data_IF_060586061284
#
_entry.id   IF_060586061284
#
_cell.length_a   1.000
_cell.length_b   1.000
_cell.length_c   1.000
_cell.angle_alpha   90.00
_cell.angle_beta   90.00
_cell.angle_gamma   90.00
#
_symmetry.space_group_name_H-M   'P 1'
#
loop_
_entity.id
_entity.type
_entity.pdbx_description
1 polymer ?
#
# COMPACT_ATOMS: atom_id res chain seq x y z
N UNK A 1 -39.21 -27.86 -38.27
CA UNK A 1 -38.25 -27.47 -37.41
C UNK A 1 -37.53 -26.12 -37.09
N UNK A 2 -37.76 -25.63 -36.09
CA UNK A 2 -37.18 -24.42 -35.63
C UNK A 2 -35.99 -23.96 -36.21
N UNK A 3 -35.61 -22.82 -36.95
CA UNK A 3 -35.38 -21.96 -35.80
C UNK A 3 -35.62 -20.28 -36.09
N UNK A 4 -36.88 -19.60 -35.76
CA UNK A 4 -36.47 -18.46 -35.35
C UNK A 4 -35.50 -17.57 -35.15
N UNK A 5 -35.56 -16.01 -35.68
CA UNK A 5 -35.47 -15.08 -34.62
C UNK A 5 -34.22 -14.74 -34.09
N UNK A 6 -33.58 -13.22 -33.66
CA UNK A 6 -34.37 -11.77 -33.79
C UNK A 6 -32.72 -10.72 -33.78
N UNK A 7 -32.92 -10.09 -34.48
CA UNK A 7 -32.86 -8.33 -34.19
C UNK A 7 -32.03 -7.80 -33.24
N UNK A 8 -31.34 -6.77 -33.84
CA UNK A 8 -30.94 -5.58 -33.37
C UNK A 8 -31.27 -5.03 -32.31
N UNK A 9 -31.43 -4.37 -31.02
CA UNK A 9 -31.90 -3.21 -30.76
C UNK A 9 -31.86 -2.78 -29.61
N UNK A 10 -31.23 -1.95 -28.76
CA UNK A 10 -31.54 -1.18 -27.55
C UNK A 10 -30.04 -1.38 -26.75
N UNK A 11 -29.18 -0.03 -26.56
CA UNK A 11 -28.81 0.57 -25.70
C UNK A 11 -30.05 0.66 -24.13
N UNK A 12 -29.70 0.24 -23.11
CA UNK A 12 -30.16 0.77 -22.05
C UNK A 12 -29.26 0.61 -21.17
N UNK A 13 -28.79 1.95 -20.12
CA UNK A 13 -28.15 1.89 -19.36
C UNK A 13 -28.58 2.20 -17.99
N UNK A 14 -28.65 1.10 -16.87
CA UNK A 14 -28.49 1.07 -15.64
C UNK A 14 -27.57 -0.10 -14.53
N UNK A 15 -26.78 0.82 -13.80
CA UNK A 15 -26.79 0.21 -12.75
C UNK A 15 -25.26 -0.35 -12.28
N UNK A 16 -24.13 0.30 -12.42
CA UNK A 16 -23.19 0.15 -11.79
C UNK A 16 -23.19 0.47 -10.08
N UNK A 17 -23.40 -0.38 -9.25
CA UNK A 17 -23.50 -0.72 -8.22
C UNK A 17 -22.11 -0.73 -7.83
N UNK A 18 -21.16 0.69 -7.76
CA UNK A 18 -19.69 0.59 -6.90
C UNK A 18 -20.06 -0.21 -5.74
N UNK A 19 -19.42 -0.88 -5.22
CA UNK A 19 -18.47 -1.96 -4.29
C UNK A 19 -17.62 -0.75 -3.77
N UNK A 20 -18.07 -0.34 -2.84
CA UNK A 20 -17.00 0.62 -2.22
C UNK A 20 -15.38 -0.25 -1.65
N UNK A 21 -14.32 0.22 -2.52
CA UNK A 21 -13.07 -0.40 -2.05
C UNK A 21 -13.04 -0.95 -0.36
N UNK A 22 -13.22 -2.51 -0.23
CA UNK A 22 -12.46 -3.00 1.20
C UNK A 22 -11.16 -2.00 1.67
N UNK A 23 -11.43 -1.38 2.53
CA UNK A 23 -10.02 -0.77 3.44
C UNK A 23 -8.90 -1.26 3.21
N UNK A 24 -8.66 -2.69 2.53
CA UNK A 24 -7.41 -2.90 2.37
C UNK A 24 -5.96 -2.60 1.33
N UNK A 25 -6.79 -1.90 0.69
CA UNK A 25 -5.92 -1.67 -0.50
C UNK A 25 -4.82 -0.20 -0.65
N UNK A 26 -5.45 0.78 0.64
CA UNK A 26 -4.16 1.47 0.57
C UNK A 26 -3.07 1.80 0.52
N UNK A 27 -2.15 1.85 0.02
CA UNK A 27 -0.90 2.03 -0.02
C UNK A 27 -0.80 3.88 -0.24
N UNK A 28 -0.56 4.13 0.82
CA UNK A 28 -0.12 5.77 0.86
C UNK A 28 1.54 5.64 0.52
N UNK A 29 2.03 6.75 -0.42
CA UNK A 29 2.85 6.86 -0.69
C UNK A 29 3.52 7.83 -0.04
N UNK A 30 4.48 8.20 0.80
CA UNK A 30 5.62 9.88 1.07
C UNK A 30 6.32 9.91 -0.23
N UNK A 31 6.05 10.88 -1.10
CA UNK A 31 6.96 11.17 -1.64
C UNK A 31 8.18 12.48 -1.33
N UNK A 32 9.43 11.84 -1.55
CA UNK A 32 10.76 12.72 -0.95
C UNK A 32 11.10 13.27 -2.65
N UNK A 33 10.68 14.70 -3.25
CA UNK A 33 11.43 15.57 -3.86
C UNK A 33 11.58 15.11 -5.42
N UNK A 34 11.70 16.35 -6.00
CA UNK A 34 11.40 15.90 -7.80
C UNK A 34 12.71 14.96 -8.31
N UNK A 35 12.27 13.71 -8.61
CA UNK A 35 12.80 13.35 -9.94
C UNK A 35 11.88 12.74 -10.40
N UNK A 36 10.63 13.14 -10.66
CA UNK A 36 9.74 12.03 -11.26
C UNK A 36 9.80 11.80 -13.10
N UNK A 37 10.56 11.75 -13.21
CA UNK A 37 11.49 11.19 -14.44
C UNK A 37 11.80 10.01 -14.95
N UNK A 38 11.05 9.18 -15.61
CA UNK A 38 11.71 7.51 -15.61
C UNK A 38 11.19 6.69 -14.85
N UNK A 39 9.77 6.90 -14.09
CA UNK A 39 9.34 6.12 -13.21
C UNK A 39 8.36 5.81 -14.28
N UNK A 40 8.60 4.50 -14.94
CA UNK A 40 7.26 3.96 -15.94
C UNK A 40 5.87 3.38 -14.87
N UNK A 41 5.21 4.15 -15.11
CA UNK A 41 3.64 3.32 -15.18
C UNK A 41 3.24 2.19 -14.17
N UNK A 42 3.86 2.44 -12.98
CA UNK A 42 3.74 1.17 -12.12
C UNK A 42 1.69 1.65 -11.79
N UNK A 43 1.13 1.39 -12.65
CA UNK A 43 -0.59 0.87 -12.54
C UNK A 43 -0.69 0.20 -11.22
N UNK A 44 -2.26 0.18 -10.90
CA UNK A 44 -2.39 0.03 -9.19
C UNK A 44 -1.90 -1.51 -8.93
N UNK A 45 -2.37 -2.81 -9.87
CA UNK A 45 -2.23 -3.42 -9.69
C UNK A 45 -0.59 -4.07 -9.63
N UNK A 46 -0.07 -3.26 -10.25
CA UNK A 46 1.73 -3.45 -10.27
C UNK A 46 2.24 -3.35 -8.35
N UNK A 47 1.80 -1.90 -8.61
CA UNK A 47 2.31 -1.36 -7.12
C UNK A 47 1.70 -2.35 -5.42
N UNK A 48 0.55 -3.07 -5.91
CA UNK A 48 -0.03 -4.14 -4.61
C UNK A 48 0.33 -5.15 -4.64
N UNK A 49 0.90 -5.49 -6.01
CA UNK A 49 1.67 -6.31 -6.21
C UNK A 49 3.14 -6.84 -5.51
N UNK A 50 4.12 -5.64 -5.57
CA UNK A 50 5.42 -5.16 -5.35
C UNK A 50 4.92 -5.09 -3.44
N UNK A 51 4.23 -4.30 -2.99
CA UNK A 51 4.04 -3.97 -1.41
C UNK A 51 3.50 -5.88 -0.89
N UNK A 52 2.67 -6.20 -1.88
CA UNK A 52 2.26 -7.46 -0.91
C UNK A 52 3.91 -8.00 -0.58
N UNK A 53 4.93 -8.36 -1.96
CA UNK A 53 5.92 -9.07 -1.72
C UNK A 53 7.40 -8.68 -0.44
N UNK A 54 7.20 -7.21 -0.83
CA UNK A 54 8.12 -6.54 0.42
C UNK A 54 7.67 -7.00 1.70
N UNK A 55 6.44 -6.99 2.13
CA UNK A 55 6.00 -7.30 3.80
C UNK A 55 5.86 -8.98 3.98
N UNK A 56 6.04 -9.76 2.39
CA UNK A 56 6.06 -11.20 3.08
C UNK A 56 7.79 -11.25 3.33
N UNK A 57 8.37 -10.41 4.26
CA UNK A 57 9.68 -10.54 4.29
C UNK A 57 10.02 -10.87 5.94
N UNK A 58 10.74 -11.57 6.66
CA UNK A 58 11.03 -11.45 8.20
C UNK A 58 10.75 -10.01 8.43
N UNK A 59 9.99 -10.02 9.99
CA UNK A 59 10.01 -8.37 10.20
C UNK A 59 10.22 -8.72 11.04
N UNK A 60 10.74 -7.82 12.24
CA UNK A 60 11.53 -7.01 13.26
C UNK A 60 10.41 -5.97 14.41
N UNK A 61 11.17 -5.92 15.41
CA UNK A 61 10.54 -4.46 16.18
C UNK A 61 10.32 -3.77 15.15
N UNK A 62 8.95 -2.50 15.84
CA UNK A 62 8.82 -0.96 15.14
C UNK A 62 9.84 -0.61 15.52
N UNK A 63 10.74 0.09 14.54
CA UNK A 63 11.69 1.41 15.14
C UNK A 63 11.07 2.55 15.44
N UNK A 64 11.73 2.83 17.10
CA UNK A 64 11.27 4.15 17.71
C UNK A 64 10.07 3.44 18.42
N UNK A 65 9.77 2.46 18.57
CA UNK A 65 8.52 1.91 19.18
C UNK A 65 7.75 2.61 19.95
N UNK A 66 8.67 3.05 21.59
CA UNK A 66 8.33 3.15 22.70
C UNK A 66 8.03 4.67 22.34
N UNK A 67 8.76 5.67 21.86
CA UNK A 67 8.43 6.91 21.56
C UNK A 67 7.56 7.29 20.60
N UNK A 68 7.31 6.37 19.69
CA UNK A 68 6.01 6.32 18.74
C UNK A 68 4.56 6.35 19.20
N UNK A 69 4.56 5.19 20.55
CA UNK A 69 3.86 4.60 21.58
C UNK A 69 3.07 6.10 22.28
N UNK A 70 4.24 6.57 22.43
CA UNK A 70 4.11 7.88 23.44
C UNK A 70 2.78 9.25 22.79
N UNK A 71 3.56 9.53 21.58
CA UNK A 71 2.94 9.99 20.64
C UNK A 71 1.56 9.86 20.49
N UNK A 72 0.86 8.49 20.42
CA UNK A 72 0.24 8.20 20.11
C UNK A 72 -0.95 7.84 21.13
N UNK A 73 -0.65 7.82 22.24
CA UNK A 73 -1.27 8.08 23.66
C UNK A 73 -2.08 6.55 23.93
N UNK A 74 -3.38 6.59 24.00
CA UNK A 74 -3.93 5.26 23.75
C UNK A 74 -4.50 4.38 22.47
N UNK A 75 -3.64 4.96 21.48
CA UNK A 75 -3.71 4.31 20.29
C UNK A 75 -2.77 3.20 20.06
N UNK A 76 -2.85 2.07 20.14
CA UNK A 76 -1.61 1.14 20.25
C UNK A 76 -1.39 0.46 18.85
N UNK A 77 0.19 0.97 19.02
CA UNK A 77 0.95 0.77 17.54
C UNK A 77 1.04 -1.04 17.84
N UNK A 78 0.93 -1.78 18.81
CA UNK A 78 1.49 -3.27 19.29
C UNK A 78 1.04 -3.99 18.20
N UNK A 79 0.19 -4.25 17.34
CA UNK A 79 0.39 -4.91 16.24
C UNK A 79 1.06 -4.60 15.17
N UNK A 80 2.06 -3.60 14.64
CA UNK A 80 2.50 -2.89 14.08
C UNK A 80 4.37 -3.59 13.44
N UNK A 81 4.20 -4.22 12.45
CA UNK A 81 5.54 -4.92 12.22
C UNK A 81 6.08 -4.03 11.39
N UNK A 82 7.62 -4.24 11.23
CA UNK A 82 8.65 -3.34 10.45
C UNK A 82 9.09 -4.29 10.07
N UNK A 83 9.08 -4.65 8.06
CA UNK A 83 10.19 -5.20 7.16
C UNK A 83 11.47 -4.19 6.55
N UNK A 84 12.46 -4.27 7.12
CA UNK A 84 13.86 -3.49 6.69
C UNK A 84 15.05 -4.69 6.12
N UNK A 85 14.49 -5.97 5.39
CA UNK A 85 14.96 -6.80 4.83
C UNK A 85 15.48 -6.29 3.53
N UNK A 86 16.34 -6.75 2.84
CA UNK A 86 16.55 -6.17 0.84
C UNK A 86 15.75 -5.92 0.28
N UNK A 87 14.37 -6.99 0.16
CA UNK A 87 13.18 -7.62 -0.82
C UNK A 87 12.51 -6.45 -0.09
N UNK A 88 12.19 -5.95 1.47
CA UNK A 88 11.50 -4.93 1.60
C UNK A 88 12.04 -3.45 1.23
N UNK A 89 12.69 -3.33 1.61
CA UNK A 89 13.63 -2.03 0.59
C UNK A 89 13.70 -2.06 -0.36
N UNK A 90 14.00 -2.46 -1.76
CA UNK A 90 13.52 -2.81 -3.27
C UNK A 90 12.41 -2.53 -3.54
N UNK A 91 11.25 -3.10 -2.62
CA UNK A 91 9.91 -3.09 -2.66
C UNK A 91 9.83 -1.48 -2.60
N UNK A 92 9.97 -1.25 -1.15
CA UNK A 92 9.65 0.69 -1.12
C UNK A 92 10.36 1.35 -1.99
N UNK A 93 11.40 0.92 -3.02
CA UNK A 93 12.05 1.90 -3.80
C UNK A 93 11.65 1.64 -5.42
N UNK A 94 11.04 0.37 -5.59
CA UNK A 94 10.42 0.56 -6.84
C UNK A 94 8.68 1.20 -6.64
N UNK A 95 8.14 1.30 -5.52
CA UNK A 95 7.38 1.96 -5.03
C UNK A 95 7.45 3.26 -5.06
N UNK A 96 8.31 3.83 -5.31
CA UNK A 96 9.20 5.21 -5.10
C UNK A 96 8.89 5.73 -3.89
N UNK A 97 8.81 5.20 -2.61
CA UNK A 97 9.15 5.65 -1.34
C UNK A 97 10.08 5.39 -0.17
N UNK A 98 10.06 5.76 0.48
CA UNK A 98 10.85 5.40 1.99
C UNK A 98 10.26 4.43 2.89
N UNK A 99 9.07 4.22 2.30
CA UNK A 99 8.62 3.58 3.52
C UNK A 99 6.88 3.29 2.74
N UNK A 100 6.46 2.06 2.98
CA UNK A 100 4.92 2.32 2.88
C UNK A 100 4.61 1.26 3.78
N UNK A 101 3.02 1.55 4.17
CA UNK A 101 2.24 1.04 4.64
C UNK A 101 1.39 0.07 4.41
N UNK A 102 1.10 -1.35 4.96
CA UNK A 102 -0.16 -2.22 4.36
C UNK A 102 -0.49 -3.01 5.76
N UNK A 103 -1.81 -2.23 5.84
CA UNK A 103 -2.45 -3.07 7.10
C UNK A 103 -1.60 -2.99 8.42
N UNK A 104 -1.19 -3.69 9.47
CA UNK A 104 -0.18 -3.47 9.96
C UNK A 104 1.20 -3.76 9.67
N UNK A 105 1.54 -3.46 8.61
CA UNK A 105 3.14 -4.22 8.00
C UNK A 105 3.59 -2.93 7.38
N UNK A 106 4.58 -2.44 7.84
CA UNK A 106 5.25 -1.20 7.29
C UNK A 106 6.77 -1.59 6.93
N UNK A 107 6.83 -1.20 5.40
CA UNK A 107 8.17 -1.85 4.66
C UNK A 107 9.27 -0.45 4.75
N UNK A 108 10.05 -0.42 4.93
CA UNK A 108 11.11 0.77 4.79
C UNK A 108 12.57 0.58 3.82
N UNK A 109 12.93 1.64 3.15
CA UNK A 109 13.86 1.52 2.53
C UNK A 109 15.21 1.81 3.44
N UNK A 110 15.83 0.89 4.81
CA UNK A 110 16.65 1.09 5.56
C UNK A 110 16.11 1.85 7.41
N UNK A 111 16.74 2.36 7.72
CA UNK A 111 16.26 2.88 8.74
C UNK A 111 15.76 4.18 8.77
N UNK A 112 14.64 3.96 9.45
CA UNK A 112 13.78 5.24 9.04
C UNK A 112 13.73 6.48 10.18
N UNK A 113 13.79 7.41 9.92
CA UNK A 113 14.03 8.77 10.77
C UNK A 113 12.74 8.38 11.62
N UNK A 114 12.56 8.84 13.07
CA UNK A 114 11.26 8.58 13.88
C UNK A 114 10.24 9.75 13.00
N UNK A 115 9.90 10.24 12.19
CA UNK A 115 9.40 11.56 11.84
C UNK A 115 8.84 10.03 10.94
N UNK A 116 9.25 9.49 9.83
CA UNK A 116 9.12 8.65 9.40
C UNK A 116 8.58 7.54 9.43
N UNK A 117 8.78 6.70 10.69
CA UNK A 117 8.00 5.78 11.49
C UNK A 117 7.09 5.94 12.22
N UNK A 118 6.78 7.74 12.86
CA UNK A 118 5.38 7.74 13.25
C UNK A 118 4.50 8.20 12.12
N UNK A 119 4.85 8.59 11.15
CA UNK A 119 3.46 8.77 9.89
C UNK A 119 3.16 7.36 9.24
N UNK A 120 4.50 6.40 9.03
CA UNK A 120 3.32 5.19 8.73
C UNK A 120 2.82 3.99 9.87
N UNK A 121 2.72 4.60 11.08
CA UNK A 121 2.47 4.15 11.99
C UNK A 121 0.84 4.22 12.07
N UNK A 122 0.66 5.68 11.57
CA UNK A 122 -0.59 6.50 11.70
C UNK A 122 -1.64 5.71 10.81
N UNK A 123 -1.19 5.34 9.88
CA UNK A 123 -1.65 4.28 8.68
C UNK A 123 -2.28 3.01 9.07
#
# INVERSE_FOLDING_TARGET
>A
MQASGLAHASVDSAGLEEMPPSNSEAIQRLFAGPSAALAGEAGPPRVATIARRGVATASSAYPHRSQIQRLFGRHSIASVQAHRGSTAAAAARSIGAAAYTRGDHVAFDGAPSLHTAAHEAAH
#
